data_IF_016389705505
#
_entry.id   IF_016389705505
#
_cell.length_a   1.000
_cell.length_b   1.000
_cell.length_c   1.000
_cell.angle_alpha   90.00
_cell.angle_beta   90.00
_cell.angle_gamma   90.00
#
_symmetry.space_group_name_H-M   'P 1'
#
loop_
_entity.id
_entity.type
_entity.pdbx_description
1 polymer ?
#
# COMPACT_ATOMS: atom_id res chain seq x y z
N UNK A 1 -24.69 -0.09 27.69
CA UNK A 1 -23.17 -0.26 27.38
C UNK A 1 -22.92 -0.86 26.06
N UNK A 2 -22.31 -0.16 25.30
CA UNK A 2 -22.12 -0.24 23.76
C UNK A 2 -21.53 -1.27 23.30
N UNK A 3 -22.34 -1.78 22.21
CA UNK A 3 -22.06 -3.07 21.43
C UNK A 3 -21.51 -2.49 20.63
N UNK A 4 -20.72 -3.68 19.64
CA UNK A 4 -19.67 -3.48 18.74
C UNK A 4 -20.29 -2.82 17.24
N UNK A 5 -21.36 -2.81 16.65
CA UNK A 5 -22.00 -2.50 15.91
C UNK A 5 -21.67 -0.70 16.08
N UNK A 6 -22.71 -0.15 17.09
CA UNK A 6 -22.51 1.72 17.57
C UNK A 6 -21.07 1.74 17.75
N UNK A 7 -20.28 0.58 18.15
CA UNK A 7 -18.33 1.45 18.33
C UNK A 7 -17.79 1.38 17.11
N UNK A 8 -18.23 0.37 15.54
CA UNK A 8 -18.10 0.55 14.45
C UNK A 8 -18.25 2.16 13.96
N UNK A 9 -19.97 2.24 14.26
CA UNK A 9 -19.89 3.75 13.66
C UNK A 9 -19.58 5.13 14.33
N UNK A 10 -18.86 5.21 16.14
CA UNK A 10 -18.12 5.58 16.46
C UNK A 10 -16.76 6.07 16.22
N UNK A 11 -16.34 4.81 15.60
CA UNK A 11 -15.12 5.17 15.32
C UNK A 11 -14.86 5.56 13.75
N UNK A 12 -15.60 5.32 13.12
CA UNK A 12 -15.79 6.09 11.87
C UNK A 12 -16.22 7.02 11.81
N UNK A 13 -17.19 8.10 12.42
CA UNK A 13 -17.03 9.47 13.03
C UNK A 13 -15.61 10.14 13.55
N UNK A 14 -15.04 9.48 14.29
CA UNK A 14 -13.70 9.74 14.81
C UNK A 14 -12.89 9.50 13.83
N UNK A 15 -12.27 8.57 13.19
CA UNK A 15 -11.13 8.67 12.38
C UNK A 15 -11.01 8.26 10.66
N UNK A 16 -12.37 8.26 10.25
CA UNK A 16 -13.27 7.71 8.74
C UNK A 16 -12.61 6.23 8.63
N UNK A 17 -11.96 5.85 9.59
CA UNK A 17 -11.90 3.95 9.28
C UNK A 17 -13.25 3.41 9.17
N UNK A 18 -13.17 2.49 8.41
CA UNK A 18 -14.47 1.98 8.19
C UNK A 18 -14.24 0.64 8.38
N UNK A 19 -14.52 0.18 9.57
CA UNK A 19 -14.27 -0.94 10.64
C UNK A 19 -15.20 -2.35 9.60
N UNK A 20 -16.46 -1.74 9.43
CA UNK A 20 -17.53 -2.48 8.05
C UNK A 20 -16.92 -3.37 7.41
N UNK A 21 -15.76 -2.92 6.63
CA UNK A 21 -15.25 -2.99 5.59
C UNK A 21 -13.68 -4.16 5.88
N UNK A 22 -13.82 -3.88 6.87
CA UNK A 22 -12.73 -5.27 7.20
C UNK A 22 -13.33 -6.73 7.92
N UNK A 23 -12.66 -7.69 7.63
CA UNK A 23 -13.04 -9.10 8.07
C UNK A 23 -13.26 -8.99 9.92
N UNK A 24 -14.46 -9.13 10.79
CA UNK A 24 -14.97 -8.98 11.50
C UNK A 24 -14.46 -9.26 12.66
N UNK A 25 -14.11 -11.23 12.57
CA UNK A 25 -13.81 -11.41 13.59
C UNK A 25 -12.08 -11.26 13.82
N UNK A 26 -11.67 -11.24 12.90
CA UNK A 26 -9.84 -10.86 12.74
C UNK A 26 -9.93 -9.52 13.40
N UNK A 27 -10.70 -8.43 13.28
CA UNK A 27 -10.77 -7.08 13.60
C UNK A 27 -11.30 -7.13 15.20
N UNK A 28 -12.61 -7.11 15.33
CA UNK A 28 -12.64 -7.68 16.53
C UNK A 28 -11.86 -8.24 17.88
N UNK A 29 -11.07 -8.87 17.41
CA UNK A 29 -10.67 -9.65 18.07
C UNK A 29 -9.45 -8.57 18.22
N UNK A 30 -8.58 -8.21 17.37
CA UNK A 30 -7.41 -7.60 17.39
C UNK A 30 -7.66 -6.12 18.69
N UNK A 31 -9.16 -5.39 18.20
CA UNK A 31 -9.92 -4.24 19.23
C UNK A 31 -9.84 -4.72 20.56
N UNK A 32 -10.18 -5.54 20.22
CA UNK A 32 -10.57 -6.22 22.05
C UNK A 32 -9.30 -6.44 22.42
N UNK A 33 -8.26 -6.79 22.42
CA UNK A 33 -6.80 -7.23 22.45
C UNK A 33 -5.67 -5.67 22.84
N UNK A 34 -6.25 -4.79 22.01
CA UNK A 34 -5.85 -2.99 22.08
C UNK A 34 -6.82 -2.47 23.44
N UNK A 35 -7.97 -2.88 23.56
CA UNK A 35 -8.58 -2.22 24.60
C UNK A 35 -8.33 -2.79 25.96
N UNK A 36 -8.32 -3.91 25.95
CA UNK A 36 -7.72 -4.69 27.17
C UNK A 36 -6.18 -4.14 27.52
N UNK A 37 -5.24 -3.84 26.50
CA UNK A 37 -4.15 -3.64 27.03
C UNK A 37 -4.11 -2.02 27.84
N UNK A 38 -5.01 -1.17 27.55
CA UNK A 38 -5.48 0.42 28.19
C UNK A 38 -6.23 -0.23 28.84
N UNK A 39 -6.42 -0.98 29.57
CA UNK A 39 -6.90 -0.98 30.51
C UNK A 39 -8.82 -0.96 30.79
N UNK A 40 -9.39 -0.33 29.75
CA UNK A 40 -10.19 0.08 29.32
C UNK A 40 -11.58 -1.31 30.09
N UNK A 41 -12.45 -0.68 29.94
CA UNK A 41 -13.94 -1.62 30.41
C UNK A 41 -14.85 -1.25 29.48
N UNK A 42 -14.33 -2.20 28.05
CA UNK A 42 -15.25 -1.73 27.22
C UNK A 42 -15.19 -0.89 25.89
N UNK A 43 -16.25 -0.81 25.07
CA UNK A 43 -16.25 -0.05 23.94
C UNK A 43 -16.24 1.26 24.22
N UNK A 44 -17.43 1.95 24.97
CA UNK A 44 -17.47 3.44 25.41
C UNK A 44 -16.62 4.16 26.08
N UNK A 45 -15.85 3.35 27.00
CA UNK A 45 -15.04 4.71 27.34
C UNK A 45 -13.45 4.50 26.81
N UNK A 46 -13.49 3.59 25.65
CA UNK A 46 -12.39 3.88 24.48
C UNK A 46 -12.49 4.55 23.66
N UNK A 47 -14.05 5.14 23.30
CA UNK A 47 -14.37 5.62 22.35
C UNK A 47 -14.15 7.36 22.93
N UNK A 48 -14.50 7.22 24.50
CA UNK A 48 -14.30 8.69 25.05
C UNK A 48 -13.25 9.07 24.70
N UNK A 49 -11.69 7.86 24.91
CA UNK A 49 -10.65 8.00 24.48
C UNK A 49 -9.70 8.39 23.02
N UNK A 50 -10.36 7.83 22.47
CA UNK A 50 -10.25 8.15 20.94
C UNK A 50 -10.73 9.48 20.54
N UNK A 51 -11.95 9.97 21.34
CA UNK A 51 -12.31 11.52 21.00
C UNK A 51 -11.19 12.29 21.16
N UNK A 52 -10.44 12.07 21.92
CA UNK A 52 -9.23 13.29 22.34
C UNK A 52 -8.41 13.11 21.30
N UNK A 53 -8.09 12.31 20.38
CA UNK A 53 -7.35 12.64 19.58
C UNK A 53 -6.06 12.17 19.53
N UNK A 54 -5.11 11.58 21.55
CA UNK A 54 -4.12 11.85 21.84
C UNK A 54 -3.39 10.37 20.98
N UNK A 55 -2.58 10.16 22.18
CA UNK A 55 -1.84 8.88 21.95
C UNK A 55 -2.53 7.43 21.58
N UNK A 56 -3.65 7.13 22.73
CA UNK A 56 -4.45 6.18 22.38
C UNK A 56 -5.19 6.08 20.80
N UNK A 57 -5.86 7.43 20.41
CA UNK A 57 -6.08 7.33 18.91
C UNK A 57 -5.14 6.94 17.90
N UNK A 58 -3.48 7.74 18.30
CA UNK A 58 -2.80 7.58 17.53
C UNK A 58 -2.59 5.80 17.64
N UNK A 59 -2.09 5.32 18.52
CA UNK A 59 -1.97 3.44 18.68
C UNK A 59 -3.38 3.50 18.19
N UNK A 60 -3.98 3.22 18.12
CA UNK A 60 -5.53 2.84 17.39
C UNK A 60 -5.18 2.58 16.21
N UNK A 61 -4.97 4.13 15.26
CA UNK A 61 -4.76 4.06 14.07
C UNK A 61 -3.52 3.09 13.51
N UNK A 62 -2.22 3.74 13.84
CA UNK A 62 -1.35 2.77 13.83
C UNK A 62 -1.37 0.89 13.81
N UNK A 63 -2.19 0.40 15.06
CA UNK A 63 -2.51 -0.49 15.25
C UNK A 63 -3.36 -1.41 14.29
N UNK A 64 -4.50 -0.82 13.54
CA UNK A 64 -5.43 -0.93 12.89
C UNK A 64 -5.04 -1.39 11.63
N UNK A 65 -3.60 -0.73 11.17
CA UNK A 65 -3.07 -0.45 10.17
C UNK A 65 -1.98 -1.76 9.56
N UNK A 66 -1.46 -2.06 10.53
CA UNK A 66 -0.78 -3.37 10.51
C UNK A 66 0.36 -3.25 9.45
N UNK A 67 1.25 -2.30 10.13
CA UNK A 67 2.60 -1.63 9.49
C UNK A 67 3.81 -2.98 9.32
N UNK A 68 3.29 -3.99 8.75
CA UNK A 68 4.42 -5.17 8.44
C UNK A 68 5.27 -4.71 6.97
N UNK A 69 6.05 -3.78 6.81
CA UNK A 69 6.86 -3.73 5.64
C UNK A 69 8.01 -4.32 5.59
N UNK A 70 8.79 -4.27 4.45
CA UNK A 70 10.21 -4.71 3.90
C UNK A 70 10.33 -4.12 2.69
N UNK A 71 12.05 -3.98 2.52
CA UNK A 71 12.33 -4.03 1.34
C UNK A 71 12.65 -5.22 0.16
N UNK A 72 11.84 -5.20 -0.94
CA UNK A 72 12.07 -5.99 -1.40
C UNK A 72 11.05 -7.08 -0.97
N UNK A 73 10.36 -7.31 -0.49
CA UNK A 73 8.96 -8.41 -0.17
C UNK A 73 9.18 -9.10 -0.89
N UNK A 74 8.76 -10.67 -0.92
CA UNK A 74 9.25 -11.94 -2.18
C UNK A 74 9.81 -11.86 -3.00
N UNK A 75 11.13 -11.63 -3.10
CA UNK A 75 12.16 -11.13 -4.20
C UNK A 75 11.96 -11.59 -5.45
N UNK A 76 11.57 -13.15 -5.11
CA UNK A 76 10.81 -13.70 -6.77
C UNK A 76 10.06 -12.75 -7.60
N UNK A 77 9.06 -11.94 -7.01
CA UNK A 77 7.92 -11.00 -7.82
C UNK A 77 8.46 -9.97 -8.06
N UNK A 78 9.42 -9.43 -7.51
CA UNK A 78 10.57 -7.93 -7.95
C UNK A 78 11.15 -8.40 -9.00
N UNK A 79 11.82 -9.79 -9.00
CA UNK A 79 12.63 -10.58 -10.43
C UNK A 79 11.41 -10.23 -11.46
N UNK A 80 10.23 -10.66 -11.37
CA UNK A 80 9.55 -10.62 -12.40
C UNK A 80 9.05 -9.36 -12.65
N UNK A 81 8.61 -8.78 -11.86
CA UNK A 81 8.20 -6.92 -11.97
C UNK A 81 9.30 -6.55 -12.57
N UNK A 82 10.93 -6.68 -12.80
CA UNK A 82 11.92 -6.01 -13.00
C UNK A 82 12.43 -6.75 -14.64
N UNK A 83 12.15 -7.40 -14.80
CA UNK A 83 12.50 -8.64 -16.26
C UNK A 83 11.49 -8.56 -16.89
N UNK A 84 10.46 -8.80 -16.79
CA UNK A 84 9.00 -8.94 -17.32
C UNK A 84 8.32 -7.63 -17.79
N UNK A 85 7.88 -7.05 -16.38
CA UNK A 85 6.54 -6.64 -16.72
C UNK A 85 6.59 -4.57 -16.46
N UNK A 86 8.10 -4.24 -16.29
CA UNK A 86 9.19 -3.13 -16.41
C UNK A 86 9.07 -2.68 -18.17
N UNK A 87 9.90 -3.89 -18.59
CA UNK A 87 9.97 -4.31 -20.20
C UNK A 87 8.96 -4.26 -20.94
N UNK A 88 7.95 -5.06 -20.25
CA UNK A 88 6.52 -4.51 -21.29
C UNK A 88 5.98 -3.30 -21.65
N UNK A 89 5.82 -2.60 -20.37
CA UNK A 89 5.56 -0.93 -19.62
C UNK A 89 5.72 -0.15 -20.45
N UNK A 90 7.48 -0.46 -20.68
CA UNK A 90 8.08 0.70 -21.54
C UNK A 90 7.99 0.19 -22.77
N UNK A 91 8.20 -0.91 -23.15
CA UNK A 91 7.57 -1.06 -24.85
C UNK A 91 6.29 -0.31 -25.28
N UNK A 92 4.97 -0.92 -24.56
CA UNK A 92 4.22 -0.54 -24.33
C UNK A 92 4.19 1.42 -24.40
N UNK A 93 4.45 1.81 -23.63
CA UNK A 93 4.49 3.79 -23.38
C UNK A 93 5.19 3.79 -23.93
N UNK A 94 6.21 3.55 -25.16
CA UNK A 94 7.39 4.24 -25.73
C UNK A 94 8.30 5.21 -24.93
N UNK A 95 8.04 4.75 -23.37
CA UNK A 95 9.05 5.48 -22.38
C UNK A 95 9.52 4.84 -21.53
N UNK A 96 10.29 5.01 -20.59
CA UNK A 96 10.68 4.03 -19.50
C UNK A 96 10.73 5.51 -18.31
N UNK A 97 9.89 6.43 -18.76
CA UNK A 97 8.94 7.19 -17.63
C UNK A 97 7.74 7.27 -17.83
N UNK A 98 7.54 6.04 -16.71
CA UNK A 98 5.92 5.37 -16.26
C UNK A 98 5.52 6.09 -14.83
N UNK A 99 4.37 6.57 -14.71
CA UNK A 99 3.65 6.56 -13.56
C UNK A 99 3.69 5.79 -12.69
N UNK A 100 4.12 5.85 -11.53
CA UNK A 100 3.82 4.52 -10.62
C UNK A 100 3.37 5.10 -9.30
N UNK A 101 2.08 4.21 -8.74
CA UNK A 101 1.50 4.39 -7.25
C UNK A 101 2.06 3.15 -6.64
N UNK A 102 2.64 3.79 -5.33
CA UNK A 102 2.00 2.57 -4.45
C UNK A 102 1.05 2.72 -2.99
N UNK A 103 0.18 2.16 -3.32
CA UNK A 103 -0.66 2.16 -2.74
C UNK A 103 -1.19 1.34 -1.02
N UNK A 104 -1.01 1.85 0.00
CA UNK A 104 -0.70 1.31 1.29
C UNK A 104 0.85 1.06 1.23
N UNK A 105 1.46 2.20 1.31
CA UNK A 105 2.85 1.99 1.17
C UNK A 105 3.63 2.02 3.04
N UNK A 106 2.61 1.74 3.83
CA UNK A 106 3.29 1.21 5.03
C UNK A 106 4.45 2.43 5.64
N UNK A 107 5.51 2.29 6.10
CA UNK A 107 7.00 2.75 6.15
C UNK A 107 7.75 2.79 4.98
N UNK A 108 7.61 3.13 4.34
CA UNK A 108 7.84 3.45 2.55
C UNK A 108 9.18 2.26 2.16
N UNK A 109 9.40 1.62 2.49
CA UNK A 109 10.07 0.08 2.47
C UNK A 109 9.80 0.00 0.59
N UNK A 110 8.24 -0.10 0.38
CA UNK A 110 8.28 -0.01 -0.72
C UNK A 110 8.29 0.40 -1.97
N UNK A 111 7.62 1.83 -1.69
CA UNK A 111 8.01 2.82 -2.82
C UNK A 111 9.22 3.27 -2.94
N UNK A 112 10.19 2.91 -1.98
CA UNK A 112 12.03 2.77 -1.90
C UNK A 112 12.44 1.95 -3.11
N UNK A 113 12.43 0.58 -2.77
CA UNK A 113 12.57 -0.51 -3.32
C UNK A 113 11.57 -0.32 -4.63
N UNK A 114 10.73 0.39 -5.31
CA UNK A 114 10.68 0.72 -6.53
C UNK A 114 11.38 2.07 -6.99
N UNK A 115 11.93 2.61 -6.29
CA UNK A 115 12.64 3.54 -6.63
C UNK A 115 14.12 3.00 -7.01
N UNK A 116 14.98 2.83 -5.82
CA UNK A 116 15.62 1.72 -5.89
C UNK A 116 15.82 0.94 -7.77
N UNK A 117 14.77 0.15 -8.18
CA UNK A 117 14.57 -0.72 -8.81
C UNK A 117 14.76 -0.29 -10.01
N UNK A 118 13.98 1.40 -10.27
CA UNK A 118 13.61 2.70 -11.55
C UNK A 118 15.00 2.91 -11.83
N UNK A 119 15.77 2.95 -10.84
CA UNK A 119 17.09 3.84 -10.53
C UNK A 119 18.00 2.88 -11.68
N UNK A 120 17.79 1.68 -12.27
CA UNK A 120 18.58 0.98 -13.26
C UNK A 120 18.71 0.95 -14.44
N UNK A 121 17.39 1.84 -14.59
CA UNK A 121 16.38 2.03 -16.32
C UNK A 121 16.82 3.35 -16.37
N UNK A 122 16.92 4.61 -15.80
CA UNK A 122 16.45 5.79 -15.78
C UNK A 122 17.22 6.75 -14.98
N UNK A 123 17.77 8.00 -15.21
CA UNK A 123 18.55 8.67 -14.11
C UNK A 123 17.08 9.16 -13.05
N UNK A 124 17.86 9.12 -11.66
CA UNK A 124 16.80 9.04 -10.34
C UNK A 124 15.76 10.44 -10.99
N UNK A 125 16.34 11.73 -11.57
CA UNK A 125 15.63 12.68 -12.00
C UNK A 125 14.30 12.34 -12.48
N UNK A 126 14.17 10.89 -13.43
CA UNK A 126 12.84 11.03 -14.40
C UNK A 126 12.04 9.82 -13.48
N UNK A 127 12.93 9.64 -12.55
CA UNK A 127 11.80 8.69 -11.29
C UNK A 127 10.37 9.41 -10.53
N UNK A 128 9.61 9.47 -10.12
CA UNK A 128 8.36 10.24 -10.13
C UNK A 128 7.14 8.41 -9.55
N UNK A 129 7.34 8.73 -8.14
CA UNK A 129 6.67 7.51 -7.52
C UNK A 129 5.79 8.47 -6.34
N UNK A 130 3.94 7.96 -6.58
CA UNK A 130 3.43 8.66 -5.27
C UNK A 130 2.95 7.14 -4.62
N UNK A 131 3.49 7.50 -3.37
CA UNK A 131 3.49 6.78 -2.81
C UNK A 131 2.16 7.24 -1.11
N UNK A 132 0.93 5.86 -1.03
CA UNK A 132 -0.29 6.62 -0.21
C UNK A 132 0.10 5.29 1.03
N UNK A 133 -0.57 6.13 2.25
CA UNK A 133 -0.90 5.17 3.23
C UNK A 133 -2.33 5.75 3.94
N UNK A 134 -3.09 5.39 4.93
CA UNK A 134 -4.27 5.52 5.73
C UNK A 134 -3.91 6.60 6.91
N UNK A 135 -2.39 6.04 7.33
CA UNK A 135 -1.41 6.14 8.76
C UNK A 135 -0.55 7.20 8.47
N UNK A 136 -1.03 8.35 9.21
CA UNK A 136 0.05 9.63 8.72
C UNK A 136 1.00 9.72 9.66
N UNK A 137 1.08 8.70 10.56
CA UNK A 137 2.35 8.39 11.61
C UNK A 137 3.76 7.96 10.53
N UNK A 138 2.97 7.02 10.08
CA UNK A 138 3.68 6.08 9.11
C UNK A 138 4.38 6.57 7.98
N UNK A 139 3.58 7.44 7.27
CA UNK A 139 4.19 8.25 6.39
C UNK A 139 5.26 9.19 7.06
N UNK A 140 5.23 9.83 7.93
CA UNK A 140 6.08 10.62 8.70
C UNK A 140 7.61 9.78 8.84
N UNK A 141 7.72 8.60 8.98
CA UNK A 141 8.19 7.38 9.31
C UNK A 141 9.18 7.28 8.04
N UNK A 142 8.17 7.34 6.93
CA UNK A 142 8.95 6.70 6.00
C UNK A 142 9.47 7.84 5.19
N UNK A 143 9.41 9.26 5.57
CA UNK A 143 9.93 10.56 5.06
C UNK A 143 11.18 10.24 5.91
N UNK A 144 11.36 10.13 7.44
CA UNK A 144 12.40 10.17 8.00
C UNK A 144 13.25 8.76 6.85
N UNK A 145 13.16 7.38 6.55
CA UNK A 145 13.65 6.78 6.42
C UNK A 145 14.55 6.06 7.02
N UNK A 146 14.65 5.85 7.54
CA UNK A 146 15.80 5.49 8.71
C UNK A 146 15.27 3.57 9.47
N UNK A 147 15.80 2.48 8.84
CA UNK A 147 15.66 1.14 9.41
C UNK A 147 16.04 0.33 9.77
N UNK A 148 15.78 -0.51 10.35
CA UNK A 148 16.34 -1.87 11.15
C UNK A 148 17.30 -2.42 10.29
N UNK A 149 17.73 -3.45 10.63
CA UNK A 149 18.42 -3.94 9.52
C UNK A 149 18.20 -5.24 9.07
N UNK A 150 16.95 -5.58 9.59
CA UNK A 150 16.41 -7.21 9.28
C UNK A 150 15.18 -5.85 8.37
N UNK A 151 14.40 -5.06 8.01
CA UNK A 151 13.90 -4.31 7.14
C UNK A 151 14.69 -4.43 5.91
N UNK A 152 15.95 -4.42 5.60
CA UNK A 152 16.80 -4.27 4.50
C UNK A 152 17.20 -5.47 4.09
N UNK A 153 17.01 -7.02 4.82
CA UNK A 153 17.76 -8.04 4.28
C UNK A 153 17.70 -8.43 2.99
N UNK A 154 16.64 -7.82 2.22
CA UNK A 154 15.99 -8.12 1.18
C UNK A 154 16.63 -7.22 -0.09
N UNK A 155 17.02 -6.03 0.27
CA UNK A 155 17.95 -5.27 -0.89
C UNK A 155 19.12 -5.44 -1.67
N UNK A 156 19.44 -5.90 -2.77
CA UNK A 156 20.57 -6.22 -3.29
C UNK A 156 21.68 -5.56 -3.00
N UNK A 157 22.71 -5.59 -3.12
CA UNK A 157 24.35 -5.20 -2.52
C UNK A 157 24.47 -4.23 -2.91
N UNK A 158 24.67 -4.38 -4.69
CA UNK A 158 24.78 -2.99 -5.47
C UNK A 158 23.86 -2.04 -4.70
N UNK A 159 22.47 -1.58 -4.82
CA UNK A 159 22.03 -0.47 -4.36
C UNK A 159 21.93 -0.59 -2.94
N UNK A 160 22.18 -1.44 -2.56
CA UNK A 160 22.29 -1.44 -0.72
C UNK A 160 23.60 -0.02 -0.65
N UNK A 161 25.04 -0.78 -1.41
CA UNK A 161 26.14 -0.06 -1.00
C UNK A 161 25.89 1.66 -1.54
N UNK A 162 25.08 1.76 -2.64
CA UNK A 162 24.44 3.44 -3.23
C UNK A 162 23.61 3.73 -2.58
N UNK A 163 22.68 2.99 -2.36
CA UNK A 163 21.26 4.16 -1.74
C UNK A 163 21.32 3.60 -0.15
N UNK A 164 22.27 3.22 0.60
CA UNK A 164 21.81 3.32 2.06
C UNK A 164 22.99 3.64 2.96
N UNK A 165 22.59 4.12 3.68
CA UNK A 165 24.16 4.82 4.77
C UNK A 165 23.82 4.23 5.73
N UNK A 166 25.20 3.44 6.78
CA UNK A 166 24.89 3.33 7.93
C UNK A 166 24.49 4.43 9.22
N UNK A 167 23.56 4.74 9.62
CA UNK A 167 23.66 5.43 10.34
C UNK A 167 23.35 4.86 12.39
N UNK A 168 24.50 4.97 13.21
CA UNK A 168 24.21 4.13 14.22
C UNK A 168 24.15 2.25 13.96
N UNK A 169 23.35 1.67 14.32
CA UNK A 169 22.66 0.60 14.21
C UNK A 169 21.41 0.61 13.31
N UNK A 170 21.45 1.49 12.47
CA UNK A 170 20.12 1.49 11.43
C UNK A 170 20.63 1.95 10.03
N UNK A 171 20.23 1.82 9.31
CA UNK A 171 20.19 2.40 7.50
C UNK A 171 19.11 3.60 7.00
N UNK A 172 20.15 4.75 6.73
CA UNK A 172 19.05 5.54 6.48
C UNK A 172 19.08 5.48 4.77
N UNK A 173 17.83 5.85 4.15
CA UNK A 173 17.81 5.81 2.36
C UNK A 173 18.51 6.76 2.15
N UNK A 174 18.90 7.33 1.00
CA UNK A 174 19.73 8.40 0.66
C UNK A 174 18.89 9.55 -0.08
N UNK A 175 19.17 10.55 0.10
CA UNK A 175 18.33 11.44 -0.05
C UNK A 175 17.92 11.77 -1.44
N UNK A 176 18.48 11.18 -2.40
CA UNK A 176 18.33 11.22 -3.59
C UNK A 176 17.24 10.15 -4.25
N UNK A 177 17.36 9.36 -3.09
CA UNK A 177 16.37 8.00 -3.63
C UNK A 177 14.91 8.80 -2.99
N UNK A 178 14.73 9.66 -2.18
CA UNK A 178 13.88 10.17 -1.14
C UNK A 178 12.87 10.88 -2.26
N UNK A 179 13.69 11.55 -2.82
CA UNK A 179 12.94 12.67 -4.20
C UNK A 179 12.24 12.24 -5.20
N UNK A 180 12.82 10.75 -5.11
CA UNK A 180 11.97 10.27 -6.46
C UNK A 180 10.61 9.79 -5.81
N UNK A 181 10.27 10.14 -4.61
CA UNK A 181 8.72 9.57 -3.74
C UNK A 181 7.95 10.53 -2.92
N UNK A 182 6.47 10.81 -3.63
CA UNK A 182 5.98 11.60 -2.84
C UNK A 182 5.06 10.84 -2.02
N UNK A 183 5.10 11.31 -0.66
CA UNK A 183 4.06 10.81 0.03
C UNK A 183 3.30 11.62 0.22
N UNK A 184 1.95 10.76 0.23
CA UNK A 184 0.50 11.82 0.76
C UNK A 184 -0.64 10.92 1.52
N UNK A 185 -1.07 11.82 2.36
CA UNK A 185 -2.10 10.40 3.02
C UNK A 185 -3.36 10.13 2.21
N UNK A 186 -3.77 8.84 2.32
CA UNK A 186 -4.71 8.37 1.55
C UNK A 186 -5.69 7.06 1.95
N UNK A 187 -6.71 7.22 1.99
CA UNK A 187 -8.02 6.44 2.27
C UNK A 187 -8.30 5.44 0.91
N UNK A 188 -8.09 4.16 0.60
CA UNK A 188 -8.27 3.34 -0.38
C UNK A 188 -9.50 2.94 -0.31
N UNK A 189 -10.57 3.07 0.64
CA UNK A 189 -11.95 2.94 0.39
C UNK A 189 -12.97 4.35 0.23
N UNK A 190 -12.18 5.51 0.55
CA UNK A 190 -12.77 6.81 0.66
C UNK A 190 -12.58 7.49 -0.41
N UNK A 191 -11.50 7.55 -0.34
CA UNK A 191 -10.61 8.80 -1.39
C UNK A 191 -10.76 8.91 -2.56
N UNK A 192 -10.61 9.67 -3.31
CA UNK A 192 -10.63 9.26 -5.14
C UNK A 192 -8.82 9.27 -5.64
N UNK A 193 -9.18 7.78 -6.58
CA UNK A 193 -7.63 7.66 -6.81
C UNK A 193 -6.99 8.27 -7.64
N UNK A 194 -5.84 8.60 -8.01
CA UNK A 194 -4.98 8.83 -9.13
C UNK A 194 -5.56 8.40 -9.81
N UNK A 195 -5.37 9.50 -11.50
CA UNK A 195 -5.56 8.09 -12.85
C UNK A 195 -4.35 8.53 -13.64
N UNK A 196 -4.38 7.72 -14.52
CA UNK A 196 -3.35 7.87 -15.60
C UNK A 196 -2.07 6.89 -14.93
N UNK A 197 -2.43 5.76 -14.13
CA UNK A 197 -1.24 5.05 -13.84
C UNK A 197 -0.96 4.28 -14.63
N UNK A 198 0.22 4.13 -14.83
CA UNK A 198 0.93 2.20 -15.71
C UNK A 198 1.33 1.58 -14.70
N UNK A 199 1.90 1.66 -13.49
CA UNK A 199 1.60 0.51 -12.26
C UNK A 199 1.50 0.98 -11.35
N UNK A 200 0.50 0.46 -10.24
CA UNK A 200 -0.03 0.57 -9.59
C UNK A 200 0.56 -0.77 -8.60
N UNK A 201 0.87 -0.72 -7.70
CA UNK A 201 1.63 -1.20 -6.37
C UNK A 201 0.31 -1.15 -5.37
N UNK A 202 0.08 -2.50 -4.76
CA UNK A 202 -0.63 -2.43 -3.54
C UNK A 202 -0.53 -3.81 -2.93
N UNK A 203 -0.15 -4.45 -2.23
CA UNK A 203 0.34 -5.72 -1.91
C UNK A 203 -0.19 -5.67 -0.05
N UNK A 204 -0.18 -6.94 0.64
CA UNK A 204 -0.37 -7.33 1.69
C UNK A 204 -1.38 -6.35 2.82
N UNK A 205 -2.26 -5.66 1.97
CA UNK A 205 -3.35 -4.99 2.90
C UNK A 205 -4.37 -5.53 2.40
N UNK A 206 -4.69 -5.83 1.61
CA UNK A 206 -6.38 -6.16 0.94
C UNK A 206 -6.94 -7.65 1.87
N UNK A 207 -5.88 -8.44 2.60
CA UNK A 207 -6.15 -9.85 3.00
C UNK A 207 -6.91 -9.09 4.32
N UNK A 208 -6.75 -7.89 4.94
CA UNK A 208 -7.71 -7.72 6.04
C UNK A 208 -9.20 -7.36 5.57
N UNK A 209 -9.03 -7.15 4.40
CA UNK A 209 -11.00 -6.49 3.96
C UNK A 209 -11.91 -7.48 3.33
N UNK A 210 -12.99 -7.06 3.62
CA UNK A 210 -14.22 -8.36 3.50
C UNK A 210 -14.10 -8.08 1.59
N UNK A 211 -14.80 -9.37 1.01
CA UNK A 211 -14.80 -9.19 -0.58
C UNK A 211 -15.31 -8.33 -1.04
N UNK A 212 -16.26 -7.73 -0.23
CA UNK A 212 -17.38 -6.82 -0.97
C UNK A 212 -16.79 -5.28 -1.54
N UNK A 213 -15.58 -4.73 -0.18
CA UNK A 213 -14.48 -3.87 0.01
C UNK A 213 -13.47 -4.19 -0.96
N UNK A 214 -12.94 -5.64 -1.29
CA UNK A 214 -11.98 -5.58 -2.27
C UNK A 214 -12.73 -5.58 -3.52
N UNK A 215 -13.84 -5.75 -3.91
CA UNK A 215 -14.29 -5.70 -5.11
C UNK A 215 -14.38 -4.18 -5.54
N UNK A 216 -14.73 -3.34 -4.77
CA UNK A 216 -14.64 -1.88 -4.90
C UNK A 216 -13.39 -1.34 -5.79
N UNK A 217 -12.74 -1.52 -3.88
CA UNK A 217 -10.90 -1.40 -4.49
C UNK A 217 -10.50 -1.87 -6.26
N UNK A 218 -10.49 -3.28 -6.65
CA UNK A 218 -10.12 -3.28 -7.58
C UNK A 218 -10.73 -3.12 -8.60
N UNK A 219 -12.24 -2.61 -8.55
CA UNK A 219 -12.51 -1.20 -9.73
C UNK A 219 -11.83 0.06 -9.68
N UNK A 220 -11.72 -0.12 -8.72
CA UNK A 220 -11.53 1.62 -8.55
C UNK A 220 -9.68 1.78 -9.01
N UNK A 221 -8.98 0.92 -8.53
CA UNK A 221 -7.90 0.16 -8.91
C UNK A 221 -7.30 0.50 -10.70
N UNK A 222 -8.51 -0.58 -11.63
CA UNK A 222 -8.89 -0.53 -12.81
C UNK A 222 -9.26 0.84 -13.56
N UNK A 223 -9.72 1.72 -12.75
CA UNK A 223 -10.47 2.85 -12.84
C UNK A 223 -9.02 4.18 -13.34
N UNK A 224 -8.15 4.01 -12.15
CA UNK A 224 -6.79 4.33 -11.95
C UNK A 224 -6.28 4.18 -13.00
N UNK A 225 -5.81 3.02 -13.52
CA UNK A 225 -5.03 2.90 -14.49
C UNK A 225 -5.04 2.83 -15.94
N UNK A 226 -4.50 3.15 -17.11
CA UNK A 226 -4.28 3.21 -18.24
C UNK A 226 -4.49 2.10 -18.70
N UNK A 227 -5.17 2.19 -19.77
CA UNK A 227 -5.24 0.95 -20.85
C UNK A 227 -3.97 -0.03 -21.06
N UNK A 228 -3.76 -1.37 -20.69
CA UNK A 228 -2.79 -2.03 -20.40
C UNK A 228 -1.75 -1.90 -19.55
N UNK A 229 -2.05 -0.63 -18.60
CA UNK A 229 -1.27 -0.94 -17.16
C UNK A 229 -1.67 -1.96 -16.21
N UNK A 230 -0.61 -1.99 -15.28
CA UNK A 230 -0.69 -2.97 -14.50
C UNK A 230 -0.97 -2.76 -12.81
N UNK A 231 -1.34 -3.98 -12.38
CA UNK A 231 -1.86 -3.64 -10.75
C UNK A 231 -0.82 -5.23 -10.54
N UNK A 232 -0.25 -4.97 -9.34
CA UNK A 232 1.28 -5.80 -8.42
C UNK A 232 0.54 -6.04 -7.30
N UNK A 233 -0.01 -7.33 -6.91
CA UNK A 233 -0.59 -7.67 -5.96
C UNK A 233 0.21 -8.59 -4.84
N UNK A 234 0.10 -8.54 -3.27
CA UNK A 234 1.22 -9.48 -2.50
C UNK A 234 0.39 -10.83 -2.93
N UNK A 235 1.80 -11.68 -2.75
CA UNK A 235 1.02 -13.13 -2.54
C UNK A 235 0.13 -13.84 -2.67
N UNK A 236 -0.29 -13.40 -1.33
CA UNK A 236 -1.27 -14.05 -0.66
C UNK A 236 -3.04 -13.31 -1.32
N UNK A 237 -2.80 -12.57 -1.65
CA UNK A 237 -3.69 -11.61 -2.74
C UNK A 237 -4.41 -12.15 -3.90
N UNK A 238 -4.33 -12.78 -4.58
CA UNK A 238 -4.69 -13.83 -5.61
C UNK A 238 -5.52 -13.14 -6.16
N UNK A 239 -6.29 -12.45 -7.40
CA UNK A 239 -7.46 -11.73 -7.51
C UNK A 239 -8.39 -12.95 -8.17
N UNK A 240 -9.13 -13.78 -7.59
CA UNK A 240 -10.28 -14.65 -8.12
C UNK A 240 -11.39 -14.25 -8.92
N UNK A 241 -11.33 -14.71 -10.22
CA UNK A 241 -12.47 -13.91 -11.42
C UNK A 241 -12.19 -12.44 -11.93
N UNK A 242 -10.58 -11.96 -11.86
CA UNK A 242 -10.54 -10.98 -12.15
C UNK A 242 -10.73 -10.13 -13.41
N UNK A 243 -11.62 -10.94 -14.41
CA UNK A 243 -12.39 -10.62 -15.44
C UNK A 243 -13.22 -9.95 -15.48
N UNK A 244 -13.81 -9.83 -13.93
CA UNK A 244 -15.40 -8.97 -13.71
C UNK A 244 -14.70 -7.30 -13.60
N UNK A 245 -13.28 -7.07 -13.69
CA UNK A 245 -13.11 -6.10 -12.89
C UNK A 245 -12.36 -5.72 -14.22
N UNK A 246 -12.31 -5.61 -15.67
CA UNK A 246 -11.38 -6.19 -16.67
C UNK A 246 -10.13 -5.74 -16.69
N UNK A 247 -9.53 -7.02 -15.67
CA UNK A 247 -8.15 -7.84 -15.94
C UNK A 247 -8.10 -8.62 -16.62
N UNK A 248 -6.83 -8.90 -16.81
CA UNK A 248 -6.01 -10.12 -17.48
C UNK A 248 -5.05 -10.27 -16.72
N UNK A 249 -4.36 -11.76 -16.54
CA UNK A 249 -2.99 -12.17 -15.71
C UNK A 249 -2.41 -13.00 -16.81
N UNK A 250 -1.24 -11.67 -16.74
CA UNK A 250 -0.59 -12.11 -17.58
C UNK A 250 1.08 -12.99 -16.41
N UNK A 251 1.38 -12.64 -15.48
CA UNK A 251 2.29 -13.23 -14.58
C UNK A 251 1.10 -13.55 -13.17
N UNK A 252 1.66 -14.67 -12.43
CA UNK A 252 1.03 -14.83 -11.21
C UNK A 252 1.12 -13.73 -10.29
N UNK A 253 -0.08 -13.10 -9.58
CA UNK A 253 -0.05 -11.39 -8.55
C UNK A 253 0.46 -10.06 -9.77
N UNK A 254 0.02 -9.92 -11.00
CA UNK A 254 0.26 -9.21 -12.47
C UNK A 254 -0.70 -8.98 -12.82
N UNK A 255 -1.52 -8.19 -12.77
CA UNK A 255 -3.20 -8.07 -13.34
C UNK A 255 -3.19 -6.80 -14.60
N UNK A 256 -3.22 -7.13 -15.51
CA UNK A 256 -3.03 -6.01 -16.67
C UNK A 256 -4.42 -5.62 -16.85
N UNK A 257 -4.65 -4.14 -17.32
CA UNK A 257 -5.99 -3.44 -17.51
C UNK A 257 -6.42 -3.55 -18.98
N UNK A 258 -7.17 -4.37 -19.20
CA UNK A 258 -7.69 -4.46 -20.67
C UNK A 258 -8.22 -2.82 -21.01
N UNK A 259 -7.77 -3.05 -22.83
CA UNK A 259 -8.75 -2.07 -23.56
C UNK A 259 -9.83 -2.08 -23.16
N UNK A 260 -10.85 -0.76 -23.72
CA UNK A 260 -11.87 -1.07 -23.70
C UNK A 260 -12.75 -1.88 -24.73
N UNK A 261 -13.14 -2.65 -24.58
CA UNK A 261 -13.87 -3.87 -25.76
C UNK A 261 -14.72 -2.91 -26.54
N UNK A 262 -14.43 -3.02 -28.17
CA UNK A 262 -14.71 -2.47 -29.08
C UNK A 262 -15.95 -3.01 -29.18
N UNK A 263 -16.65 -4.15 -28.38
CA UNK A 263 -17.88 -4.64 -28.76
C UNK A 263 -19.00 -4.48 -27.92
N UNK A 264 -19.07 -3.27 -27.21
CA UNK A 264 -19.93 -2.64 -26.44
C UNK A 264 -20.81 -1.76 -27.51
N UNK A 265 -20.74 -1.42 -28.09
CA UNK A 265 -21.98 -0.71 -29.43
C UNK A 265 -22.70 -1.81 -30.60
N UNK A 266 -23.41 -2.28 -30.38
CA UNK A 266 -24.67 -2.99 -30.99
C UNK A 266 -26.09 -3.19 -30.23
#
# INVERSE_FOLDING_TARGET
MMDYEKFKEEVYKISTIDLSAYKEKQMKRRLDALISKHNYDGYEPYVKALRLKGEVYEEFVTYMTINVSEFYRNPPQWKILEEKVLSYLFQKTGSKNIKIWSAACSTGDEPYSLAMLMSKFVPLKQISILATDIDKQILEQAQVGLYAPKSIVGVPADLKAKYLEVVGKSYKISDEIKKCVTFKQHNLLKDPYPKGMDLIVCRNVLIYFTNEAKDEIYHKFNLALKPGGVLFVGSTEQIIGYQKFNFSSEQTFFYKKEGESTFAKA
#
